data_IF_672126912429
#
_entry.id   IF_672126912429
#
_cell.length_a   1.000
_cell.length_b   1.000
_cell.length_c   1.000
_cell.angle_alpha   90.00
_cell.angle_beta   90.00
_cell.angle_gamma   90.00
#
_symmetry.space_group_name_H-M   'P 1'
#
loop_
_entity.id
_entity.type
_entity.pdbx_description
1 polymer ?
#
# COMPACT_ATOMS: atom_id res chain seq x y z
N UNK A 1 16.06 -0.26 7.12
CA UNK A 1 14.75 0.17 7.12
C UNK A 1 14.19 1.36 6.43
N UNK A 2 13.30 0.74 5.59
CA UNK A 2 12.66 1.54 4.33
C UNK A 2 11.56 2.12 4.98
N UNK A 3 11.89 3.16 6.18
CA UNK A 3 10.81 4.08 6.67
C UNK A 3 10.39 4.80 5.44
N UNK A 4 9.79 4.46 4.67
CA UNK A 4 8.86 4.82 3.73
C UNK A 4 7.78 6.02 4.41
N UNK A 5 8.28 7.50 3.98
CA UNK A 5 7.83 8.54 5.09
C UNK A 5 6.09 8.81 4.21
N UNK A 6 5.11 7.97 4.46
CA UNK A 6 4.03 8.09 3.56
C UNK A 6 2.82 7.56 5.36
N UNK A 7 1.50 8.19 5.33
CA UNK A 7 0.27 7.90 6.22
C UNK A 7 -0.75 7.36 5.35
N UNK A 8 -1.73 7.09 6.48
CA UNK A 8 -3.28 7.10 6.17
C UNK A 8 -4.12 7.96 5.54
N UNK A 9 -4.13 7.84 4.37
CA UNK A 9 -5.11 8.51 3.22
C UNK A 9 -4.11 9.06 2.19
N UNK A 10 -2.64 8.63 2.27
CA UNK A 10 -1.56 9.00 1.13
C UNK A 10 -2.06 7.93 0.33
N UNK A 11 -1.85 8.35 -1.17
CA UNK A 11 -2.05 7.69 -2.14
C UNK A 11 -0.52 7.23 -2.57
N UNK A 12 -0.11 6.32 -2.71
CA UNK A 12 0.89 5.48 -2.98
C UNK A 12 0.80 4.65 -4.10
N UNK A 13 2.44 4.24 -4.38
CA UNK A 13 2.68 3.72 -5.61
C UNK A 13 3.88 2.73 -5.21
N UNK A 14 3.40 1.24 -4.78
CA UNK A 14 3.74 0.07 -4.50
C UNK A 14 4.77 -0.76 -5.32
N UNK A 15 5.89 -0.22 -5.55
CA UNK A 15 6.74 -1.21 -6.72
C UNK A 15 6.95 -2.76 -6.20
N UNK A 16 7.17 -3.71 -6.26
CA UNK A 16 7.56 -5.33 -5.95
C UNK A 16 7.93 -5.50 -6.87
N UNK A 17 9.29 -6.48 -6.66
CA UNK A 17 9.74 -7.73 -7.28
C UNK A 17 9.60 -8.88 -7.00
N UNK A 18 9.82 -9.84 -8.10
CA UNK A 18 9.77 -11.49 -7.39
C UNK A 18 11.30 -11.76 -6.66
N UNK A 19 11.20 -12.59 -5.48
CA UNK A 19 12.37 -13.10 -5.22
C UNK A 19 12.78 -13.77 -5.68
N UNK A 20 12.32 -14.80 -6.38
CA UNK A 20 12.87 -16.52 -7.31
C UNK A 20 12.86 -15.67 -8.56
N UNK A 21 12.71 -15.00 -9.00
CA UNK A 21 12.98 -14.70 -10.43
C UNK A 21 13.01 -12.62 -10.84
N UNK A 22 14.50 -12.26 -10.75
CA UNK A 22 14.92 -11.11 -10.54
C UNK A 22 13.67 -10.21 -12.42
N UNK A 23 14.09 -11.39 -13.18
CA UNK A 23 13.54 -10.83 -14.54
C UNK A 23 11.59 -10.71 -14.23
N UNK A 24 10.66 -10.80 -13.39
CA UNK A 24 9.81 -10.73 -13.14
C UNK A 24 9.04 -9.15 -12.35
N UNK A 25 9.07 -8.19 -13.11
CA UNK A 25 8.95 -7.50 -12.50
C UNK A 25 7.01 -7.21 -12.67
N UNK A 26 6.65 -7.43 -11.28
CA UNK A 26 5.69 -7.24 -11.34
C UNK A 26 4.79 -5.86 -10.93
N UNK A 27 3.88 -5.52 -11.63
CA UNK A 27 2.88 -4.16 -12.26
C UNK A 27 2.24 -3.17 -10.81
N UNK A 28 2.69 -2.22 -11.04
CA UNK A 28 2.82 -1.50 -9.72
C UNK A 28 1.62 -1.21 -9.46
N UNK A 29 1.49 -1.32 -7.87
CA UNK A 29 0.08 -1.23 -7.50
C UNK A 29 -0.01 0.35 -7.01
N UNK A 30 -1.08 1.00 -7.45
CA UNK A 30 -1.25 2.27 -6.55
C UNK A 30 -2.89 2.18 -6.26
N UNK A 31 -2.68 2.67 -4.98
CA UNK A 31 -4.16 3.10 -4.38
C UNK A 31 -3.89 4.22 -3.14
N UNK A 32 -4.69 3.94 -2.50
CA UNK A 32 -4.98 4.86 -1.02
C UNK A 32 -4.63 4.14 -0.05
N UNK A 33 -3.47 4.48 1.00
CA UNK A 33 -3.39 3.31 2.16
C UNK A 33 -4.33 3.85 3.14
N UNK A 34 -5.40 2.29 3.51
CA UNK A 34 -6.21 2.61 4.30
C UNK A 34 -5.65 2.50 5.68
N UNK A 35 -4.79 1.64 6.11
CA UNK A 35 -4.35 1.18 7.52
C UNK A 35 -2.91 0.62 7.37
N UNK A 36 -2.40 1.90 8.63
CA UNK A 36 -1.29 0.67 8.83
C UNK A 36 -1.21 0.79 10.12
N UNK A 37 -0.40 -0.60 10.46
CA UNK A 37 -0.77 -1.06 11.85
C UNK A 37 0.08 -2.45 12.03
N UNK A 38 0.13 -3.00 13.30
CA UNK A 38 1.68 -3.95 13.40
C UNK A 38 3.02 -2.60 14.01
N UNK A 39 3.61 -3.32 15.29
CA UNK A 39 4.94 -3.04 15.69
C UNK A 39 6.22 -3.88 15.23
N UNK A 40 7.49 -3.16 15.42
CA UNK A 40 8.77 -3.88 14.76
C UNK A 40 8.50 -4.55 13.45
N UNK A 41 8.92 -5.73 13.59
CA UNK A 41 9.18 -6.83 12.63
C UNK A 41 7.52 -6.61 11.81
N UNK A 42 6.84 -6.55 12.22
CA UNK A 42 5.06 -6.94 11.71
C UNK A 42 4.65 -5.70 11.65
N UNK A 43 4.88 -4.79 11.32
CA UNK A 43 4.67 -3.50 10.83
C UNK A 43 4.25 -3.50 9.23
N UNK A 44 2.64 -3.67 8.61
CA UNK A 44 2.41 -3.58 7.68
C UNK A 44 1.00 -2.75 7.52
N UNK A 45 1.13 -2.50 5.75
CA UNK A 45 0.04 -1.29 5.54
C UNK A 45 -0.83 -2.32 4.60
N UNK A 46 -1.74 -1.65 4.47
CA UNK A 46 -2.92 -2.07 3.62
C UNK A 46 -3.08 -0.84 2.33
N UNK A 47 -2.77 -1.26 1.10
CA UNK A 47 -3.27 -0.01 0.18
C UNK A 47 -4.76 -0.75 -0.67
N UNK A 48 -5.42 0.07 -0.74
CA UNK A 48 -7.35 -0.35 -1.71
C UNK A 48 -6.97 0.65 -2.90
N UNK A 49 -7.09 -0.15 -3.89
CA UNK A 49 -7.64 0.94 -5.17
C UNK A 49 -8.77 0.26 -5.88
N UNK A 50 -9.77 0.92 -6.47
CA UNK A 50 -10.65 0.63 -7.23
C UNK A 50 -10.00 0.04 -8.58
N UNK A 51 -10.13 -1.16 -9.02
CA UNK A 51 -9.33 -1.69 -10.35
C UNK A 51 -10.52 -1.66 -11.66
N UNK A 52 -10.14 -2.12 -12.57
CA UNK A 52 -11.09 -1.99 -13.35
C UNK A 52 -12.44 -2.74 -13.52
N UNK A 53 -13.76 -2.49 -14.16
CA UNK A 53 -14.79 -3.13 -13.59
C UNK A 53 -15.57 -2.65 -12.38
N UNK A 54 -14.92 -1.43 -11.78
CA UNK A 54 -15.48 -1.26 -10.84
C UNK A 54 -15.47 -2.14 -9.26
N UNK A 55 -14.17 -2.90 -9.34
CA UNK A 55 -13.76 -3.95 -8.86
C UNK A 55 -13.00 -3.55 -7.74
N UNK A 56 -13.35 -3.30 -5.97
CA UNK A 56 -12.30 -2.82 -5.41
C UNK A 56 -11.04 -3.94 -4.69
N UNK A 57 -9.83 -3.55 -4.95
CA UNK A 57 -8.76 -4.66 -4.18
C UNK A 57 -7.89 -3.91 -3.59
N UNK A 58 -8.15 -4.72 -2.19
CA UNK A 58 -6.83 -4.26 -1.21
C UNK A 58 -5.73 -5.47 -1.69
N UNK A 59 -4.96 -4.87 -1.03
CA UNK A 59 -3.09 -6.01 -0.94
C UNK A 59 -2.72 -5.18 0.19
N UNK A 60 -2.44 -6.29 1.21
CA UNK A 60 -1.44 -5.84 2.71
C UNK A 60 0.01 -6.20 2.18
N UNK A 61 0.95 -5.05 2.57
CA UNK A 61 2.14 -5.36 2.68
C UNK A 61 2.93 -5.19 3.74
N UNK A 62 3.80 -5.83 4.03
CA UNK A 62 5.16 -5.75 5.05
C UNK A 62 6.10 -4.77 4.89
N UNK A 63 5.59 -3.45 5.61
CA UNK A 63 6.91 -2.79 5.69
C UNK A 63 8.70 -2.77 5.41
N UNK A 64 9.10 -4.33 5.91
CA UNK A 64 10.19 -4.69 6.12
C UNK A 64 9.96 -5.88 5.28
N UNK A 65 9.59 -5.91 4.27
CA UNK A 65 9.33 -7.10 3.16
C UNK A 65 10.70 -6.68 2.07
N UNK A 66 11.42 -8.04 1.83
CA UNK A 66 12.28 -7.53 0.93
C UNK A 66 12.01 -7.66 -0.54
N UNK A 67 10.68 -8.09 -1.08
CA UNK A 67 9.68 -7.98 -2.20
C UNK A 67 9.14 -6.92 -2.49
N UNK A 68 9.05 -5.57 -1.73
CA UNK A 68 9.19 -4.22 -1.83
C UNK A 68 9.92 -3.51 -2.21
N UNK A 69 10.72 -3.44 -3.73
CA UNK A 69 11.58 -2.25 -3.86
C UNK A 69 11.43 -0.99 -3.72
N UNK A 70 10.05 -0.56 -3.66
CA UNK A 70 9.92 0.82 -3.42
C UNK A 70 8.43 1.65 -3.17
N UNK A 71 8.57 1.94 -2.10
CA UNK A 71 6.87 2.42 -1.93
C UNK A 71 7.36 3.86 -2.51
N UNK A 72 6.44 4.92 -3.60
CA UNK A 72 6.28 5.91 -3.46
C UNK A 72 5.21 6.65 -3.65
N UNK A 73 4.86 7.94 -2.68
CA UNK A 73 3.77 9.17 -2.32
C UNK A 73 3.30 9.61 -3.43
N UNK A 74 2.53 9.27 -4.18
CA UNK A 74 2.13 9.79 -5.23
C UNK A 74 1.34 11.62 -4.69
N UNK A 75 0.23 11.05 -3.88
CA UNK A 75 -0.37 12.40 -3.32
C UNK A 75 -0.67 12.35 -1.67
N UNK A 76 -0.12 13.07 -0.94
CA UNK A 76 -0.33 13.22 0.33
C UNK A 76 -2.10 13.32 0.50
N UNK A 77 -2.42 12.41 1.72
CA UNK A 77 -3.83 12.57 2.21
C UNK A 77 -4.03 13.28 3.19
N UNK A 78 -5.04 14.34 3.47
CA UNK A 78 -5.84 14.69 4.82
C UNK A 78 -6.65 14.17 5.58
N UNK A 79 -6.82 12.94 6.18
CA UNK A 79 -7.44 12.55 7.06
C UNK A 79 -7.51 12.52 8.53
N UNK A 80 -8.45 12.49 8.93
CA UNK A 80 -8.44 12.43 10.85
C UNK A 80 -8.36 11.16 11.19
N UNK A 81 -8.72 10.14 10.81
CA UNK A 81 -9.09 8.63 10.64
C UNK A 81 -7.74 8.00 10.98
N UNK A 82 -7.10 7.14 11.98
CA UNK A 82 -6.40 6.07 11.85
C UNK A 82 -6.73 4.91 10.83
N UNK A 83 -7.81 4.70 10.83
CA UNK A 83 -8.34 3.47 9.74
C UNK A 83 -9.40 4.10 8.75
N UNK A 84 -8.88 3.95 7.42
CA UNK A 84 -10.24 4.35 6.69
C UNK A 84 -11.05 3.14 6.06
N UNK A 85 -12.01 2.15 6.65
CA UNK A 85 -12.88 1.02 6.51
C UNK A 85 -13.81 1.79 6.16
N UNK A 86 -14.33 3.13 6.16
CA UNK A 86 -15.60 3.37 5.69
C UNK A 86 -15.43 3.66 3.87
N UNK A 87 -13.98 3.68 3.56
CA UNK A 87 -13.71 3.25 1.66
C UNK A 87 -14.13 2.15 1.52
N UNK A 88 -14.64 1.14 2.02
CA UNK A 88 -15.02 -0.14 1.86
C UNK A 88 -16.39 -0.18 1.61
N UNK A 89 -17.20 1.29 1.75
CA UNK A 89 -18.59 1.03 1.79
C UNK A 89 -19.07 2.39 0.58
N UNK A 90 -17.75 2.83 0.37
CA UNK A 90 -18.36 3.82 -0.86
C UNK A 90 -17.04 3.47 -2.45
N UNK A 91 -18.36 3.05 -3.05
CA UNK A 91 -18.16 2.35 -4.62
C UNK A 91 -17.45 3.43 -5.58
#
# INVERSE_FOLDING_TARGET
MNEANFKVGDRVKVITRDLKDAKIAKSPFEGIVIVKKGQGENKTFTVRKIAVGRIAVEKIFSLNSPAIERVQVIKKGGVRRAKLYYLRKKI
#
